data_IF_651946133241
#
_entry.id   IF_651946133241
#
_cell.length_a   1.000
_cell.length_b   1.000
_cell.length_c   1.000
_cell.angle_alpha   90.00
_cell.angle_beta   90.00
_cell.angle_gamma   90.00
#
_symmetry.space_group_name_H-M   'P 1'
#
loop_
_entity.id
_entity.type
_entity.pdbx_description
1 polymer ?
#
# COMPACT_ATOMS: atom_id res chain seq x y z
N UNK A 1 92.28 -93.14 44.11
CA UNK A 1 91.95 -91.89 44.80
C UNK A 1 91.60 -90.66 44.15
N UNK A 2 91.76 -90.54 42.91
CA UNK A 2 91.18 -89.32 42.00
C UNK A 2 89.80 -89.42 41.72
N UNK A 3 89.35 -90.84 41.83
CA UNK A 3 87.30 -90.64 41.56
C UNK A 3 86.76 -89.84 42.66
N UNK A 4 87.50 -89.37 44.13
CA UNK A 4 86.40 -89.48 45.50
C UNK A 4 86.47 -87.82 45.10
N UNK A 5 87.69 -87.27 44.44
CA UNK A 5 88.14 -85.90 44.89
C UNK A 5 87.23 -84.99 43.79
N UNK A 6 87.09 -85.57 42.24
CA UNK A 6 86.21 -85.08 41.66
C UNK A 6 84.43 -85.23 42.13
N UNK A 7 84.39 -85.78 42.75
CA UNK A 7 82.77 -85.69 43.48
C UNK A 7 82.32 -84.90 44.20
N UNK A 8 83.79 -84.55 45.06
CA UNK A 8 83.76 -83.18 46.17
C UNK A 8 83.50 -81.88 45.24
N UNK A 9 84.22 -82.06 44.02
CA UNK A 9 84.30 -80.59 42.93
C UNK A 9 82.94 -80.18 42.56
N UNK A 10 82.18 -81.28 41.85
CA UNK A 10 80.79 -81.65 41.46
C UNK A 10 79.88 -80.96 42.59
N UNK A 11 79.84 -81.56 43.61
CA UNK A 11 79.02 -81.15 44.79
C UNK A 11 79.53 -79.52 45.25
N UNK A 12 80.49 -79.27 45.23
CA UNK A 12 80.51 -77.90 45.68
C UNK A 12 80.43 -77.34 44.42
N UNK A 13 80.26 -76.86 43.40
CA UNK A 13 79.56 -76.49 42.27
C UNK A 13 78.14 -76.45 42.30
N UNK A 14 77.57 -77.59 42.41
CA UNK A 14 76.35 -77.76 42.59
C UNK A 14 75.62 -77.04 43.70
N UNK A 15 76.22 -76.89 44.99
CA UNK A 15 75.62 -76.12 45.70
C UNK A 15 76.03 -74.60 45.68
N UNK A 16 76.89 -74.23 45.07
CA UNK A 16 77.21 -72.80 44.44
C UNK A 16 75.83 -72.32 43.89
N UNK A 17 75.54 -72.99 42.84
CA UNK A 17 74.80 -72.82 41.92
C UNK A 17 73.40 -72.73 42.82
N UNK A 18 72.78 -73.68 43.18
CA UNK A 18 71.37 -73.78 44.16
C UNK A 18 71.50 -72.26 45.10
N UNK A 19 72.75 -72.18 45.66
CA UNK A 19 72.89 -70.77 46.73
C UNK A 19 72.55 -69.35 45.73
N UNK A 20 73.09 -69.54 44.26
CA UNK A 20 72.58 -68.54 43.66
C UNK A 20 71.44 -68.39 42.85
N UNK A 21 70.81 -69.50 42.71
CA UNK A 21 69.21 -69.62 42.04
C UNK A 21 68.54 -69.50 43.32
N UNK A 22 68.68 -69.81 44.69
CA UNK A 22 68.00 -69.30 46.08
C UNK A 22 68.51 -67.60 46.16
N UNK A 23 68.85 -66.94 45.81
CA UNK A 23 68.87 -65.49 46.18
C UNK A 23 68.73 -64.63 44.85
N UNK A 24 68.86 -65.21 43.61
CA UNK A 24 67.49 -64.82 42.71
C UNK A 24 66.38 -64.95 42.85
N UNK A 25 65.81 -65.72 42.73
CA UNK A 25 64.62 -66.11 43.20
C UNK A 25 64.03 -65.06 44.37
N UNK A 26 65.09 -65.21 45.69
CA UNK A 26 64.47 -64.17 46.45
C UNK A 26 64.53 -62.73 45.90
N UNK A 27 65.17 -62.20 45.37
CA UNK A 27 65.61 -60.93 44.92
C UNK A 27 64.00 -60.61 43.87
N UNK A 28 64.14 -61.69 42.64
CA UNK A 28 62.64 -61.60 41.60
C UNK A 28 61.25 -61.81 42.76
N UNK A 29 61.18 -62.10 43.53
CA UNK A 29 60.19 -62.32 44.39
C UNK A 29 59.72 -61.00 45.37
N UNK A 30 61.19 -60.08 45.80
CA UNK A 30 61.08 -59.17 46.02
C UNK A 30 60.35 -58.01 44.86
N UNK A 31 61.14 -58.08 43.77
CA UNK A 31 60.93 -57.10 42.52
C UNK A 31 59.28 -57.28 42.34
N UNK A 32 58.52 -58.70 42.41
CA UNK A 32 57.05 -59.14 42.33
C UNK A 32 56.61 -58.09 43.43
N UNK A 33 56.90 -58.47 44.37
CA UNK A 33 56.06 -57.31 45.16
C UNK A 33 56.21 -56.09 45.12
N UNK A 34 56.91 -55.75 45.34
CA UNK A 34 57.35 -53.84 45.02
C UNK A 34 56.44 -53.57 43.62
N UNK A 35 56.43 -54.38 42.47
CA UNK A 35 55.65 -54.09 41.37
C UNK A 35 54.05 -53.99 41.87
N UNK A 36 53.97 -54.79 42.36
CA UNK A 36 52.37 -55.19 42.58
C UNK A 36 51.85 -54.35 43.68
N UNK A 37 53.05 -53.82 44.27
CA UNK A 37 52.01 -52.64 45.52
C UNK A 37 52.42 -51.25 44.80
N UNK A 38 53.41 -51.10 43.60
CA UNK A 38 52.78 -50.05 42.95
C UNK A 38 51.82 -50.07 42.24
N UNK A 39 51.46 -51.18 41.43
CA UNK A 39 50.37 -51.12 40.45
C UNK A 39 48.76 -50.94 41.66
N UNK A 40 49.10 -51.56 42.53
CA UNK A 40 47.91 -51.19 43.46
C UNK A 40 47.57 -49.66 43.90
N UNK A 41 48.76 -49.08 44.42
CA UNK A 41 48.70 -48.03 44.00
C UNK A 41 48.12 -47.46 43.06
N UNK A 42 48.89 -46.96 42.17
CA UNK A 42 48.48 -46.64 40.90
C UNK A 42 46.97 -47.14 40.21
N UNK A 43 46.76 -48.09 40.75
CA UNK A 43 44.89 -48.39 40.83
C UNK A 43 44.08 -47.39 41.15
N UNK A 44 44.20 -47.40 42.65
CA UNK A 44 43.44 -46.84 43.19
C UNK A 44 43.92 -45.18 43.16
N UNK A 45 45.03 -44.74 42.66
CA UNK A 45 45.15 -42.95 41.90
C UNK A 45 43.99 -43.03 41.24
N UNK A 46 44.00 -44.10 39.97
CA UNK A 46 43.16 -44.20 39.06
C UNK A 46 41.61 -43.73 38.94
N UNK A 47 41.19 -44.88 39.93
CA UNK A 47 39.76 -45.13 40.75
C UNK A 47 39.38 -43.61 41.43
N UNK A 48 40.13 -43.23 41.67
CA UNK A 48 39.99 -42.06 43.03
C UNK A 48 39.64 -40.69 41.54
N UNK A 49 40.34 -40.89 40.76
CA UNK A 49 40.19 -40.36 39.14
C UNK A 49 39.17 -40.09 38.52
N UNK A 50 38.62 -41.59 38.55
CA UNK A 50 37.26 -41.74 37.61
C UNK A 50 36.39 -40.93 38.45
N UNK A 51 36.19 -41.40 40.14
CA UNK A 51 35.01 -41.00 40.74
C UNK A 51 34.80 -39.49 40.58
N UNK A 52 36.07 -39.10 40.60
CA UNK A 52 36.15 -37.69 40.90
C UNK A 52 35.27 -36.89 39.27
N UNK A 53 35.98 -36.95 38.40
CA UNK A 53 35.00 -37.05 37.15
C UNK A 53 33.94 -37.42 36.86
N UNK A 54 33.26 -38.26 37.60
CA UNK A 54 32.25 -39.22 37.56
C UNK A 54 31.03 -37.84 38.26
N UNK A 55 31.47 -37.50 39.51
CA UNK A 55 30.86 -36.56 40.41
C UNK A 55 30.68 -35.15 39.69
N UNK A 56 31.90 -34.88 38.91
CA UNK A 56 32.03 -33.46 38.48
C UNK A 56 30.66 -33.87 36.94
N UNK A 57 30.93 -34.53 35.95
CA UNK A 57 29.91 -34.30 35.03
C UNK A 57 28.74 -34.13 35.24
N UNK A 58 28.32 -35.16 36.34
CA UNK A 58 26.66 -35.76 36.72
C UNK A 58 26.73 -34.03 37.46
N UNK A 59 27.49 -32.62 37.99
CA UNK A 59 27.31 -31.69 38.48
C UNK A 59 26.65 -31.08 37.54
N UNK A 60 27.87 -30.99 36.46
CA UNK A 60 27.67 -29.89 34.74
C UNK A 60 26.55 -30.40 34.61
N UNK A 61 25.97 -31.55 34.00
CA UNK A 61 24.70 -32.57 33.39
C UNK A 61 23.51 -31.60 34.38
N UNK A 62 23.96 -31.72 35.81
CA UNK A 62 22.37 -31.13 36.58
C UNK A 62 22.08 -29.57 36.44
N UNK A 63 23.40 -29.01 36.41
CA UNK A 63 23.13 -27.83 36.17
C UNK A 63 23.11 -27.29 34.83
N UNK A 64 23.24 -27.95 33.74
CA UNK A 64 22.81 -27.61 32.65
C UNK A 64 21.73 -27.61 32.37
N UNK A 65 20.61 -28.91 32.89
CA UNK A 65 19.95 -29.19 32.45
C UNK A 65 18.70 -28.10 33.28
N UNK A 66 19.10 -27.60 34.52
CA UNK A 66 18.51 -26.42 35.30
C UNK A 66 18.34 -25.66 34.24
N UNK A 67 19.58 -25.19 33.88
CA UNK A 67 19.67 -23.54 33.24
C UNK A 67 19.02 -24.30 32.01
N UNK A 68 19.12 -24.59 30.86
CA UNK A 68 18.06 -24.81 29.55
C UNK A 68 16.80 -25.11 30.09
N UNK A 69 16.36 -25.59 31.62
CA UNK A 69 14.63 -25.82 31.92
C UNK A 69 14.38 -23.69 32.18
N UNK A 70 15.12 -23.40 32.85
CA UNK A 70 15.06 -21.98 32.88
C UNK A 70 14.99 -21.08 31.83
N UNK A 71 15.65 -21.32 30.33
CA UNK A 71 15.53 -20.73 28.99
C UNK A 71 14.31 -21.11 28.55
N UNK A 72 13.86 -22.44 29.02
CA UNK A 72 12.41 -22.81 28.16
C UNK A 72 11.51 -21.96 28.31
N UNK A 73 11.25 -21.84 29.86
CA UNK A 73 10.66 -21.14 30.23
C UNK A 73 10.23 -19.83 30.38
N UNK A 74 11.31 -19.06 30.13
CA UNK A 74 11.40 -17.56 29.99
C UNK A 74 11.18 -17.72 28.06
N UNK A 75 11.26 -18.94 27.35
CA UNK A 75 11.21 -18.61 25.91
C UNK A 75 9.32 -18.51 26.07
N UNK A 76 8.81 -19.80 26.76
CA UNK A 76 7.63 -19.94 27.20
C UNK A 76 6.70 -18.54 27.23
N UNK A 77 7.01 -17.99 28.19
CA UNK A 77 6.65 -16.67 28.94
C UNK A 77 6.51 -15.64 28.01
N UNK A 78 7.55 -15.48 26.93
CA UNK A 78 7.40 -14.40 25.99
C UNK A 78 6.51 -14.93 24.68
N UNK A 79 6.66 -16.11 24.60
CA UNK A 79 5.39 -16.85 23.55
C UNK A 79 4.06 -16.50 23.88
N UNK A 80 3.74 -16.51 25.14
CA UNK A 80 2.07 -16.63 25.64
C UNK A 80 1.71 -14.97 25.76
N UNK A 81 3.19 -14.28 26.23
CA UNK A 81 2.49 -12.67 25.79
C UNK A 81 2.94 -11.91 24.28
N UNK A 82 3.58 -12.97 23.47
CA UNK A 82 3.14 -12.13 22.05
C UNK A 82 1.90 -12.79 21.54
N UNK A 83 1.45 -14.36 21.78
CA UNK A 83 -0.19 -14.58 21.48
C UNK A 83 -1.04 -13.72 21.99
N UNK A 84 -1.40 -13.34 23.58
CA UNK A 84 -2.11 -12.17 23.94
C UNK A 84 -1.93 -10.64 22.92
N UNK A 85 -0.91 -10.45 23.02
CA UNK A 85 -0.77 -9.07 21.63
C UNK A 85 -1.53 -8.94 20.38
N UNK A 86 -1.28 -10.79 19.69
CA UNK A 86 -1.59 -10.78 18.73
C UNK A 86 -3.10 -10.90 18.65
N UNK A 87 -3.68 -11.57 19.72
CA UNK A 87 -5.44 -11.96 19.92
C UNK A 87 -5.87 -10.30 20.47
N UNK A 88 -5.11 -9.23 21.10
CA UNK A 88 -5.58 -7.80 21.05
C UNK A 88 -5.79 -7.07 19.96
N UNK A 89 -4.68 -7.26 18.83
CA UNK A 89 -4.38 -6.80 17.33
C UNK A 89 -5.45 -7.28 16.87
N UNK A 90 -5.52 -8.55 17.00
CA UNK A 90 -6.68 -8.94 15.41
C UNK A 90 -8.39 -8.45 16.48
N UNK A 91 -8.47 -8.56 17.98
CA UNK A 91 -9.81 -8.11 17.96
C UNK A 91 -10.16 -6.09 17.29
N UNK A 92 -8.52 -5.13 17.63
CA UNK A 92 -8.78 -4.27 17.43
C UNK A 92 -9.00 -3.73 16.33
N UNK A 93 -8.54 -4.54 15.22
CA UNK A 93 -8.45 -4.30 13.49
C UNK A 93 -9.98 -4.50 13.65
N UNK A 94 -10.67 -5.83 14.19
CA UNK A 94 -11.63 -6.19 13.80
C UNK A 94 -12.59 -4.91 13.84
N UNK A 95 -12.42 -4.06 15.05
CA UNK A 95 -13.28 -3.07 15.63
C UNK A 95 -12.98 -2.11 14.60
N UNK A 96 -12.00 -1.83 14.36
CA UNK A 96 -11.62 -0.81 13.27
C UNK A 96 -12.31 -1.21 12.11
N UNK A 97 -12.10 -2.51 11.16
CA UNK A 97 -12.80 -2.68 10.00
C UNK A 97 -14.19 -2.82 9.64
N UNK A 98 -14.95 -3.23 11.22
CA UNK A 98 -16.57 -2.66 11.49
C UNK A 98 -16.95 -1.35 11.78
N UNK A 99 -16.28 -0.34 11.91
CA UNK A 99 -16.18 0.82 12.08
C UNK A 99 -16.21 1.58 10.63
N UNK A 100 -15.60 0.81 9.99
CA UNK A 100 -14.87 1.67 8.48
C UNK A 100 -16.48 1.24 7.66
N UNK A 101 -16.43 -0.23 8.00
CA UNK A 101 -17.72 -0.46 7.01
C UNK A 101 -19.22 -0.04 7.39
N UNK A 102 -19.31 0.41 8.57
CA UNK A 102 -19.90 1.41 8.79
C UNK A 102 -20.45 2.41 8.32
N UNK A 103 -19.28 3.24 8.34
CA UNK A 103 -19.34 4.79 7.52
C UNK A 103 -19.47 4.56 5.71
N UNK A 104 -18.88 3.08 5.63
CA UNK A 104 -19.21 3.10 4.36
C UNK A 104 -20.79 2.58 3.93
N UNK A 105 -21.22 1.73 4.52
CA UNK A 105 -22.91 2.14 4.84
C UNK A 105 -23.77 3.32 4.75
N UNK A 106 -23.45 3.82 5.42
CA UNK A 106 -23.50 5.33 5.64
C UNK A 106 -23.62 6.23 4.36
N UNK A 107 -22.18 6.29 3.95
CA UNK A 107 -21.61 6.81 2.76
C UNK A 107 -22.93 6.70 1.38
N UNK A 108 -23.07 5.24 1.37
CA UNK A 108 -23.64 4.49 0.61
C UNK A 108 -25.26 4.78 0.48
N UNK A 109 -25.28 5.15 1.67
CA UNK A 109 -27.17 5.24 1.77
C UNK A 109 -27.40 7.04 1.22
N UNK A 110 -26.31 7.80 1.93
CA UNK A 110 -26.46 9.00 1.22
C UNK A 110 -26.08 9.55 -0.45
N UNK A 111 -25.50 8.74 -0.80
CA UNK A 111 -24.98 8.47 -2.57
C UNK A 111 -26.58 8.33 -3.11
N UNK A 112 -27.53 6.86 -2.58
CA UNK A 112 -28.46 6.51 -2.91
C UNK A 112 -29.83 7.49 -2.78
N UNK A 113 -29.30 8.19 -1.24
CA UNK A 113 -30.90 9.09 -1.11
C UNK A 113 -30.69 10.40 -2.47
N UNK A 114 -29.09 10.69 -2.86
CA UNK A 114 -28.62 12.21 -3.58
C UNK A 114 -29.10 11.52 -4.84
N UNK A 115 -28.98 9.98 -5.20
CA UNK A 115 -29.24 9.54 -6.68
C UNK A 115 -30.67 9.95 -6.66
N UNK A 116 -31.71 9.64 -5.45
CA UNK A 116 -33.04 9.51 -5.90
C UNK A 116 -33.56 11.04 -5.91
N UNK A 117 -33.24 12.03 -5.40
CA UNK A 117 -33.15 13.14 -5.46
C UNK A 117 -33.06 14.27 -6.52
N UNK A 118 -31.92 13.64 -7.25
CA UNK A 118 -31.37 14.05 -8.52
C UNK A 118 -32.53 13.60 -10.00
N UNK A 119 -32.65 12.49 -9.82
CA UNK A 119 -33.36 11.51 -10.30
C UNK A 119 -34.89 12.61 -10.77
N UNK A 120 -35.44 12.61 -9.62
CA UNK A 120 -37.15 13.23 -8.99
C UNK A 120 -36.87 14.54 -9.61
N UNK A 121 -35.86 14.97 -9.52
CA UNK A 121 -35.56 16.59 -10.64
C UNK A 121 -35.85 16.42 -11.86
N UNK A 122 -34.81 15.39 -12.11
CA UNK A 122 -34.45 15.50 -13.59
C UNK A 122 -36.25 14.95 -14.45
N UNK A 123 -37.06 13.93 -14.00
CA UNK A 123 -38.44 14.02 -14.08
C UNK A 123 -39.42 15.14 -13.90
N UNK A 124 -39.00 15.67 -13.16
CA UNK A 124 -39.86 17.24 -12.87
C UNK A 124 -39.64 18.21 -14.28
N UNK A 125 -38.46 18.08 -15.10
CA UNK A 125 -38.16 18.91 -16.13
C UNK A 125 -38.38 18.09 -16.95
N UNK A 126 -38.85 17.10 -17.59
CA UNK A 126 -39.63 16.48 -18.62
C UNK A 126 -40.89 16.73 -18.59
N UNK A 127 -41.20 18.26 -19.46
CA UNK A 127 -42.53 18.94 -19.66
C UNK A 127 -42.77 17.75 -20.43
N UNK A 128 -44.60 17.58 -20.44
CA UNK A 128 -45.32 16.34 -22.06
C UNK A 128 -44.55 17.14 -23.22
N UNK A 129 -44.49 16.06 -23.76
CA UNK A 129 -43.78 16.41 -24.71
C UNK A 129 -45.16 16.27 -26.15
N UNK A 130 -46.34 16.71 -25.35
CA UNK A 130 -47.15 17.06 -26.21
C UNK A 130 -48.19 18.64 -26.19
N UNK A 131 -46.97 19.32 -25.29
CA UNK A 131 -47.08 21.00 -25.67
C UNK A 131 -46.59 21.26 -27.17
N UNK A 132 -47.51 21.94 -27.97
CA UNK A 132 -46.87 22.66 -29.53
C UNK A 132 -45.99 23.74 -29.14
N UNK A 133 -44.71 23.64 -29.53
CA UNK A 133 -43.87 24.26 -29.47
C UNK A 133 -44.57 26.15 -29.73
N UNK A 134 -44.26 26.82 -28.50
CA UNK A 134 -44.44 28.45 -28.67
C UNK A 134 -44.39 29.38 -29.85
N UNK A 135 -45.05 29.85 -30.44
CA UNK A 135 -45.13 30.34 -31.42
C UNK A 135 -43.87 31.59 -31.22
N UNK A 136 -42.71 31.24 -31.72
CA UNK A 136 -41.72 32.14 -32.09
C UNK A 136 -41.08 33.27 -32.63
N UNK A 137 -41.35 34.17 -31.28
CA UNK A 137 -41.25 35.56 -31.29
C UNK A 137 -40.23 35.93 -32.14
N UNK A 138 -40.26 36.53 -33.06
CA UNK A 138 -39.57 37.38 -34.08
C UNK A 138 -38.59 38.75 -33.65
N UNK A 139 -37.66 38.39 -33.20
CA UNK A 139 -36.53 39.74 -32.74
C UNK A 139 -36.01 40.81 -33.88
N UNK A 140 -36.88 40.39 -35.57
CA UNK A 140 -36.72 41.59 -36.33
C UNK A 140 -38.01 41.76 -36.83
N UNK A 141 -37.99 42.93 -37.78
CA UNK A 141 -39.15 43.38 -38.58
C UNK A 141 -38.65 43.42 -39.89
N UNK A 142 -39.26 42.43 -41.02
CA UNK A 142 -38.69 42.41 -42.91
C UNK A 142 -39.51 43.26 -43.20
N UNK A 143 -38.98 44.49 -43.74
CA UNK A 143 -39.25 45.59 -44.17
C UNK A 143 -38.85 45.98 -46.04
N UNK A 144 -39.53 45.29 -47.20
CA UNK A 144 -39.43 44.75 -48.07
C UNK A 144 -38.00 43.40 -48.31
N UNK A 145 -37.05 44.48 -48.62
CA UNK A 145 -35.38 43.03 -48.75
C UNK A 145 -34.95 43.56 -48.00
N UNK A 146 -34.92 44.70 -46.71
CA UNK A 146 -34.26 44.59 -45.14
C UNK A 146 -34.78 44.15 -44.23
N UNK A 147 -33.76 43.50 -43.27
CA UNK A 147 -33.92 43.09 -41.68
C UNK A 147 -33.68 43.89 -41.11
N UNK A 148 -34.65 44.47 -40.36
CA UNK A 148 -34.68 45.55 -39.28
C UNK A 148 -34.56 45.22 -37.83
N UNK A 149 -33.65 45.59 -37.26
CA UNK A 149 -33.16 45.04 -35.65
C UNK A 149 -33.31 46.38 -34.86
N UNK A 150 -33.88 46.48 -34.02
CA UNK A 150 -33.91 46.92 -33.13
C UNK A 150 -32.88 46.65 -31.39
N UNK A 151 -32.03 47.19 -31.22
CA UNK A 151 -31.45 47.19 -30.03
C UNK A 151 -31.22 47.91 -29.11
N UNK A 152 -31.63 48.13 -28.27
CA UNK A 152 -31.84 49.01 -26.83
C UNK A 152 -31.06 48.56 -26.36
N UNK A 153 -30.85 48.62 -24.56
CA UNK A 153 -30.08 48.85 -23.26
C UNK A 153 -30.80 47.44 -22.71
N UNK A 154 -31.26 46.88 -23.13
CA UNK A 154 -32.24 45.41 -22.43
C UNK A 154 -31.20 44.05 -23.33
N UNK A 155 -30.89 44.36 -24.36
CA UNK A 155 -29.96 43.61 -24.85
C UNK A 155 -28.58 43.19 -24.13
N UNK A 156 -28.69 41.76 -24.16
CA UNK A 156 -27.36 41.03 -23.69
C UNK A 156 -26.99 40.39 -24.69
N UNK A 157 -25.53 39.79 -24.70
CA UNK A 157 -24.86 38.97 -25.60
C UNK A 157 -25.84 37.43 -25.85
N UNK A 158 -27.32 37.03 -24.99
CA UNK A 158 -27.59 35.70 -25.21
C UNK A 158 -28.96 36.25 -26.31
N UNK A 159 -29.37 37.61 -25.96
CA UNK A 159 -30.66 38.19 -26.77
C UNK A 159 -30.13 38.43 -28.59
N UNK A 160 -28.84 38.90 -28.20
CA UNK A 160 -27.97 38.97 -29.66
C UNK A 160 -27.72 37.89 -29.97
N UNK A 161 -27.41 36.63 -29.57
CA UNK A 161 -27.18 35.24 -30.34
C UNK A 161 -28.53 34.27 -30.58
N UNK A 162 -29.39 34.55 -29.70
CA UNK A 162 -31.02 34.24 -30.14
C UNK A 162 -31.33 34.68 -31.73
N UNK A 163 -30.66 36.00 -31.32
CA UNK A 163 -31.50 36.86 -32.98
C UNK A 163 -30.30 36.80 -34.16
N UNK A 164 -29.40 35.81 -34.37
CA UNK A 164 -28.82 35.87 -35.02
C UNK A 164 -28.78 34.61 -35.56
N UNK A 165 -29.09 33.66 -34.80
CA UNK A 165 -29.53 32.40 -35.07
C UNK A 165 -30.71 32.33 -36.06
N UNK A 166 -31.79 33.25 -35.08
CA UNK A 166 -33.10 33.42 -35.80
C UNK A 166 -32.81 33.81 -37.75
N UNK A 167 -31.93 34.80 -37.66
CA UNK A 167 -31.74 35.49 -38.62
C UNK A 167 -31.43 34.09 -40.11
N UNK A 168 -30.00 33.47 -39.03
CA UNK A 168 -29.87 32.25 -40.11
C UNK A 168 -30.71 31.18 -40.46
N UNK A 169 -31.51 30.98 -39.72
CA UNK A 169 -32.60 29.78 -39.46
C UNK A 169 -33.74 30.44 -40.77
N UNK A 170 -34.07 31.46 -40.27
CA UNK A 170 -35.23 32.13 -41.32
C UNK A 170 -34.41 32.55 -42.76
N UNK A 171 -33.19 33.24 -42.93
CA UNK A 171 -32.61 33.57 -44.43
C UNK A 171 -31.70 32.90 -44.74
N UNK A 172 -31.42 31.23 -44.23
CA UNK A 172 -30.30 30.59 -44.79
C UNK A 172 -31.15 30.01 -46.26
N UNK A 173 -32.47 29.72 -46.41
CA UNK A 173 -32.77 29.50 -48.14
C UNK A 173 -32.77 30.36 -48.66
N UNK A 174 -32.00 31.78 -48.63
CA UNK A 174 -32.70 32.76 -49.16
C UNK A 174 -31.08 33.03 -50.27
N UNK A 175 -31.22 32.99 -51.36
CA UNK A 175 -29.77 33.34 -51.99
C UNK A 175 -29.47 34.55 -52.10
N UNK A 176 -28.44 34.83 -51.71
CA UNK A 176 -27.90 36.46 -51.66
C UNK A 176 -28.24 37.33 -52.32
N UNK A 177 -28.85 37.10 -53.02
CA UNK A 177 -30.03 38.34 -53.86
C UNK A 177 -31.24 39.07 -53.19
N UNK A 178 -32.15 38.47 -52.50
CA UNK A 178 -33.16 38.64 -51.26
C UNK A 178 -32.78 39.30 -50.33
N UNK A 179 -32.35 39.05 -49.65
CA UNK A 179 -31.60 40.20 -48.56
C UNK A 179 -31.28 41.03 -49.18
N UNK A 180 -31.51 42.69 -49.00
CA UNK A 180 -30.10 43.64 -49.11
C UNK A 180 -29.52 43.59 -48.48
N UNK A 181 -29.93 44.65 -47.13
CA UNK A 181 -28.72 44.67 -45.57
C UNK A 181 -29.24 44.08 -45.17
N UNK A 182 -28.60 44.12 -43.57
CA UNK A 182 -29.46 43.88 -42.68
C UNK A 182 -29.21 44.75 -41.87
N UNK A 183 -30.32 45.93 -41.57
CA UNK A 183 -30.19 46.99 -40.56
C UNK A 183 -30.28 46.73 -39.07
N UNK A 184 -29.01 47.32 -38.20
CA UNK A 184 -29.16 47.38 -36.58
C UNK A 184 -29.78 48.71 -36.24
N UNK A 185 -30.55 48.95 -35.95
CA UNK A 185 -30.68 50.46 -34.89
C UNK A 185 -30.34 50.32 -33.42
N UNK A 186 -29.30 50.62 -33.44
CA UNK A 186 -28.28 50.34 -32.19
C UNK A 186 -28.77 51.91 -31.44
N UNK A 187 -28.84 51.83 -29.83
CA UNK A 187 -28.45 52.86 -29.21
C UNK A 187 -27.24 53.54 -28.95
N UNK A 188 -26.86 54.61 -28.94
CA UNK A 188 -25.28 55.23 -28.91
C UNK A 188 -24.86 54.34 -27.69
N UNK A 189 -24.89 54.26 -26.67
CA UNK A 189 -24.05 52.83 -25.90
C UNK A 189 -23.77 51.74 -26.00
N UNK A 190 -24.81 51.30 -26.86
CA UNK A 190 -24.77 49.66 -27.41
C UNK A 190 -23.97 49.51 -28.62
N UNK A 191 -23.96 50.59 -29.40
CA UNK A 191 -22.66 50.82 -30.56
C UNK A 191 -21.91 49.72 -30.69
N UNK A 192 -20.69 50.14 -29.76
CA UNK A 192 -19.63 49.16 -29.82
C UNK A 192 -19.84 47.96 -29.17
N UNK A 193 -21.49 47.26 -28.29
CA UNK A 193 -21.09 46.04 -27.99
C UNK A 193 -21.37 45.50 -29.41
N UNK A 194 -22.01 45.91 -30.43
CA UNK A 194 -23.04 44.75 -30.94
C UNK A 194 -21.82 45.12 -32.12
N UNK A 195 -20.77 46.20 -32.61
CA UNK A 195 -20.27 46.06 -33.23
C UNK A 195 -19.13 44.74 -33.07
N UNK A 196 -18.75 45.04 -31.83
CA UNK A 196 -17.33 43.74 -31.81
C UNK A 196 -18.26 42.58 -31.53
N UNK A 197 -19.34 41.96 -31.07
CA UNK A 197 -20.41 40.91 -30.96
C UNK A 197 -20.42 40.18 -32.52
N UNK A 198 -20.57 41.41 -33.55
CA UNK A 198 -20.87 41.18 -35.23
C UNK A 198 -19.41 40.62 -35.77
N UNK A 199 -18.56 41.37 -35.66
CA UNK A 199 -16.92 41.15 -35.64
C UNK A 199 -16.29 39.94 -35.11
N UNK A 200 -17.10 39.11 -34.08
CA UNK A 200 -16.37 38.13 -33.36
C UNK A 200 -17.20 36.79 -34.11
N UNK A 201 -18.28 36.89 -34.53
CA UNK A 201 -19.26 35.74 -35.37
C UNK A 201 -18.37 36.24 -37.15
N UNK A 202 -17.53 37.00 -37.17
CA UNK A 202 -17.59 37.14 -38.64
C UNK A 202 -19.06 37.30 -39.38
N UNK A 203 -20.10 37.93 -39.19
CA UNK A 203 -21.20 38.52 -39.53
C UNK A 203 -21.61 38.67 -41.46
N UNK A 204 -20.36 39.45 -41.21
CA UNK A 204 -20.11 40.20 -42.56
C UNK A 204 -19.65 39.04 -43.43
N UNK A 205 -18.95 38.31 -43.68
CA UNK A 205 -19.04 37.07 -44.38
C UNK A 205 -20.21 36.73 -44.85
N UNK A 206 -21.52 36.39 -44.26
CA UNK A 206 -22.70 35.99 -44.55
C UNK A 206 -23.88 37.22 -44.95
N UNK A 207 -23.87 37.73 -44.39
CA UNK A 207 -24.54 39.13 -44.53
C UNK A 207 -24.31 40.52 -44.60
N UNK A 208 -24.35 41.48 -45.64
CA UNK A 208 -24.17 42.65 -46.14
C UNK A 208 -24.93 43.59 -44.47
N UNK A 209 -24.24 44.42 -43.52
CA UNK A 209 -24.60 44.81 -42.33
C UNK A 209 -24.26 46.70 -42.51
N UNK A 210 -25.90 47.36 -41.67
CA UNK A 210 -25.26 48.73 -41.42
C UNK A 210 -25.95 48.76 -40.23
N UNK A 211 -24.92 49.64 -39.14
CA UNK A 211 -25.37 50.07 -37.91
C UNK A 211 -25.48 51.58 -37.82
N UNK A 212 -26.23 51.54 -37.42
CA UNK A 212 -27.17 52.80 -37.67
C UNK A 212 -27.52 53.47 -35.83
N UNK A 213 -27.31 54.82 -35.18
CA UNK A 213 -27.66 55.25 -34.27
C UNK A 213 -29.28 55.44 -34.67
N UNK A 214 -30.16 54.87 -33.16
CA UNK A 214 -31.26 55.08 -33.67
C UNK A 214 -31.49 56.95 -33.01
N UNK A 215 -31.49 57.66 -34.03
CA UNK A 215 -32.13 59.18 -33.57
C UNK A 215 -33.26 59.17 -34.06
N UNK A 216 -33.97 59.26 -32.21
CA UNK A 216 -35.14 59.60 -31.87
C UNK A 216 -35.88 60.87 -32.99
N UNK A 217 -37.16 59.51 -34.31
CA UNK A 217 -37.64 60.98 -34.85
C UNK A 217 -38.72 61.44 -34.25
N UNK A 218 -38.91 61.02 -33.04
CA UNK A 218 -39.54 61.97 -32.38
C UNK A 218 -39.23 63.89 -31.80
N UNK A 219 -37.96 63.62 -32.34
CA UNK A 219 -37.11 65.12 -32.49
C UNK A 219 -37.23 66.10 -33.63
N UNK A 220 -37.47 65.88 -34.52
CA UNK A 220 -38.08 66.36 -36.57
C UNK A 220 -38.69 66.98 -36.14
N UNK A 221 -39.80 67.94 -35.00
CA UNK A 221 -40.58 68.64 -35.27
C UNK A 221 -39.91 70.23 -34.80
#
# INVERSE_FOLDING_TARGET
MAKKDNDSEFQKLVLEQLKELAENSKKTTQSVQNIKTELKKEINKTNQKIDNTKIELKKEIDNNKVELKKEIDKTNEKVDKLDKKIDNTKIELKKEIDKTNEKVDKLNQKVDHGNAAINARIDSYHLPTDMPPPPVQKLYKLMKNIVLVHIDTSWNQHKLELLIKQIYQDFSHLKKKKVGYIQFRVEANMIKFVEKYLETIKFSKDYQYLIDHETDESKRI
#
